data_IF_640967596487
#
_entry.id   IF_640967596487
#
_cell.length_a   1.000
_cell.length_b   1.000
_cell.length_c   1.000
_cell.angle_alpha   90.00
_cell.angle_beta   90.00
_cell.angle_gamma   90.00
#
_symmetry.space_group_name_H-M   'P 1'
#
loop_
_entity.id
_entity.type
_entity.pdbx_description
1 polymer ?
#
# COMPACT_ATOMS: atom_id res chain seq x y z
N UNK A 1 10.77 -34.84 -10.26
CA UNK A 1 11.16 -35.57 -8.99
C UNK A 1 11.95 -34.22 -8.30
N UNK A 2 11.85 -33.35 -8.00
CA UNK A 2 12.41 -32.35 -7.26
C UNK A 2 12.05 -31.77 -5.31
N UNK A 3 12.72 -32.71 -5.02
CA UNK A 3 12.58 -32.73 -3.72
C UNK A 3 12.78 -31.65 -3.01
N UNK A 4 12.29 -30.97 -1.59
CA UNK A 4 12.90 -29.99 -0.97
C UNK A 4 14.26 -30.22 -0.83
N UNK A 5 15.47 -29.59 -0.88
CA UNK A 5 16.60 -29.67 -0.38
C UNK A 5 16.90 -30.25 1.11
N UNK A 6 17.53 -31.17 1.46
CA UNK A 6 17.92 -31.65 3.13
C UNK A 6 17.59 -30.33 4.20
N UNK A 7 18.53 -29.11 3.45
CA UNK A 7 18.88 -27.82 4.23
C UNK A 7 17.39 -27.25 4.28
N UNK A 8 16.40 -27.37 3.71
CA UNK A 8 15.34 -26.30 3.48
C UNK A 8 14.29 -27.50 5.05
N UNK A 9 14.40 -28.80 4.81
CA UNK A 9 13.50 -29.77 5.80
C UNK A 9 14.29 -29.29 7.24
N UNK A 10 15.75 -29.24 7.30
CA UNK A 10 16.41 -29.56 8.20
C UNK A 10 16.27 -27.70 8.92
N UNK A 11 16.20 -26.78 7.97
CA UNK A 11 16.02 -25.40 8.25
C UNK A 11 14.38 -25.18 9.33
N UNK A 12 13.82 -25.97 8.64
CA UNK A 12 11.83 -25.63 8.94
C UNK A 12 12.03 -26.55 10.10
N UNK A 13 12.78 -28.15 10.55
CA UNK A 13 12.79 -28.51 11.74
C UNK A 13 13.53 -27.83 12.82
N UNK A 14 14.39 -27.15 12.44
CA UNK A 14 14.99 -26.35 13.56
C UNK A 14 14.30 -25.14 14.10
N UNK A 15 13.67 -24.53 13.17
CA UNK A 15 12.03 -24.10 13.22
C UNK A 15 11.57 -24.36 14.05
N UNK A 16 10.67 -24.88 13.85
CA UNK A 16 9.79 -25.55 14.08
C UNK A 16 9.66 -26.17 16.20
N UNK A 17 11.39 -27.20 16.24
CA UNK A 17 11.78 -26.97 17.05
C UNK A 17 12.21 -25.96 18.21
N UNK A 18 12.35 -24.60 17.61
CA UNK A 18 12.29 -23.49 17.97
C UNK A 18 11.19 -22.41 18.21
N UNK A 19 9.84 -22.87 17.73
CA UNK A 19 8.92 -22.11 17.28
C UNK A 19 8.32 -21.56 18.49
N UNK A 20 7.59 -22.15 19.46
CA UNK A 20 7.71 -21.82 20.49
C UNK A 20 8.68 -20.81 21.42
N UNK A 21 9.71 -21.05 21.54
CA UNK A 21 10.58 -20.22 21.87
C UNK A 21 10.89 -18.82 20.98
N UNK A 22 10.90 -18.62 19.85
CA UNK A 22 10.65 -17.67 19.00
C UNK A 22 9.15 -16.86 19.07
N UNK A 23 8.07 -17.25 19.28
CA UNK A 23 7.47 -16.47 19.78
C UNK A 23 6.53 -16.66 21.50
N UNK A 24 7.41 -17.00 21.99
CA UNK A 24 7.61 -16.58 23.31
C UNK A 24 8.19 -15.65 23.81
N UNK A 25 9.65 -15.64 23.03
CA UNK A 25 10.35 -14.33 23.26
C UNK A 25 10.32 -13.05 22.56
N UNK A 26 9.15 -13.21 21.20
CA UNK A 26 8.57 -11.85 20.61
C UNK A 26 7.68 -11.31 21.59
N UNK A 27 6.35 -12.44 22.01
CA UNK A 27 5.65 -12.01 23.13
C UNK A 27 5.70 -11.34 24.63
N UNK A 28 7.51 -11.74 24.91
CA UNK A 28 8.24 -11.18 25.79
C UNK A 28 8.63 -10.09 25.23
N UNK A 29 9.29 -9.70 24.92
CA UNK A 29 9.64 -8.18 24.32
C UNK A 29 8.11 -7.38 23.75
N UNK A 30 7.17 -7.55 23.51
CA UNK A 30 5.90 -6.98 23.24
C UNK A 30 5.53 -6.40 24.48
N UNK A 31 5.23 -7.97 25.11
CA UNK A 31 5.09 -7.18 26.53
C UNK A 31 5.71 -5.77 27.91
N UNK A 32 7.25 -6.28 27.36
CA UNK A 32 7.80 -5.55 28.14
C UNK A 32 7.80 -4.02 27.33
N UNK A 33 7.65 -4.26 25.85
CA UNK A 33 7.10 -2.45 25.26
C UNK A 33 6.22 -2.11 25.96
N UNK A 34 4.79 -2.87 25.94
CA UNK A 34 3.57 -2.31 26.58
C UNK A 34 3.69 -2.11 28.12
N UNK A 35 4.70 -2.32 28.82
CA UNK A 35 4.94 -2.33 30.56
C UNK A 35 5.20 -0.90 30.24
N UNK A 36 6.18 -0.82 29.30
CA UNK A 36 6.99 0.53 29.51
C UNK A 36 6.27 1.65 28.62
N UNK A 37 5.03 1.48 28.28
CA UNK A 37 4.28 2.26 27.76
C UNK A 37 3.16 2.84 28.65
N UNK A 38 2.76 1.63 28.93
CA UNK A 38 1.67 1.87 30.18
C UNK A 38 2.14 2.66 31.28
N UNK A 39 3.91 2.91 31.78
CA UNK A 39 3.88 3.20 32.75
C UNK A 39 4.17 4.73 32.62
N UNK A 40 4.63 5.20 31.36
CA UNK A 40 5.01 6.35 31.03
C UNK A 40 4.25 7.60 31.01
N UNK A 41 3.88 8.87 31.35
CA UNK A 41 3.47 10.00 31.76
C UNK A 41 3.28 10.74 29.60
N UNK A 42 1.88 11.02 29.44
CA UNK A 42 1.90 11.39 28.63
C UNK A 42 3.13 12.33 27.50
N UNK A 43 3.59 13.19 29.19
CA UNK A 43 4.74 14.36 28.47
C UNK A 43 6.23 13.75 28.82
N UNK A 44 6.43 12.55 29.08
CA UNK A 44 7.10 11.64 28.90
C UNK A 44 7.41 11.38 27.46
N UNK A 45 5.89 10.85 26.80
CA UNK A 45 5.91 10.05 25.78
C UNK A 45 6.42 11.23 24.29
N UNK A 46 5.44 11.96 24.89
CA UNK A 46 5.66 13.46 23.64
C UNK A 46 7.14 14.50 23.80
N UNK A 47 7.86 13.85 24.89
CA UNK A 47 8.56 14.40 25.05
C UNK A 47 10.32 13.61 24.38
N UNK A 48 9.71 12.22 24.40
CA UNK A 48 10.53 11.48 23.68
C UNK A 48 10.01 11.25 22.25
N UNK A 49 8.91 10.90 21.80
CA UNK A 49 8.81 11.57 19.86
C UNK A 49 9.49 12.39 19.59
N UNK A 50 9.53 13.74 20.57
CA UNK A 50 9.83 15.19 20.32
C UNK A 50 11.58 14.87 19.73
N UNK A 51 12.21 14.42 20.51
CA UNK A 51 13.53 13.88 20.63
C UNK A 51 13.89 12.87 19.28
N UNK A 52 13.25 12.28 19.07
CA UNK A 52 13.31 10.94 17.69
C UNK A 52 12.83 11.85 16.76
N UNK A 53 11.76 12.40 16.33
CA UNK A 53 11.42 13.36 15.52
C UNK A 53 12.50 14.41 14.97
N UNK A 54 13.36 14.95 15.87
CA UNK A 54 14.62 15.45 15.80
C UNK A 54 15.48 15.15 15.11
N UNK A 55 15.49 13.50 15.26
CA UNK A 55 17.06 12.98 14.78
C UNK A 55 16.40 11.87 13.43
N UNK A 56 15.20 11.95 13.29
CA UNK A 56 15.01 10.87 12.19
C UNK A 56 13.74 11.78 11.64
N UNK A 57 13.43 12.00 10.16
CA UNK A 57 12.84 12.85 9.64
C UNK A 57 11.86 12.27 8.58
N UNK A 58 12.58 11.26 8.60
CA UNK A 58 11.21 9.95 7.99
C UNK A 58 10.65 9.30 9.21
N UNK A 59 10.73 9.36 10.09
CA UNK A 59 9.84 9.01 11.46
C UNK A 59 8.73 10.16 11.62
N UNK A 60 9.20 11.14 11.89
CA UNK A 60 8.52 12.36 11.82
C UNK A 60 7.70 12.95 10.73
N UNK A 61 7.77 12.39 9.54
CA UNK A 61 7.19 12.49 8.34
C UNK A 61 5.77 11.73 8.62
N UNK A 62 6.25 9.86 8.83
CA UNK A 62 5.82 8.79 8.96
C UNK A 62 4.36 9.41 10.02
N UNK A 63 4.32 9.73 11.11
CA UNK A 63 3.84 10.03 12.25
C UNK A 63 2.82 11.41 11.93
N UNK A 64 3.47 12.57 11.02
CA UNK A 64 2.60 13.73 10.61
C UNK A 64 1.82 13.16 9.54
N UNK A 65 1.49 12.24 8.86
CA UNK A 65 0.92 11.70 8.58
C UNK A 65 -0.13 11.04 8.37
N UNK A 66 0.52 10.15 9.26
CA UNK A 66 -0.50 9.14 10.22
C UNK A 66 -1.33 10.03 10.76
N UNK A 67 -1.33 10.91 11.76
CA UNK A 67 -2.31 11.96 12.52
C UNK A 67 -2.54 13.25 11.76
N UNK A 68 -2.26 13.65 10.39
CA UNK A 68 -2.82 14.83 10.35
C UNK A 68 -3.30 14.53 8.49
N UNK A 69 -2.86 13.71 8.17
CA UNK A 69 -2.88 13.48 6.42
C UNK A 69 -2.14 14.62 5.59
N UNK A 70 -1.09 15.04 6.32
CA UNK A 70 -0.36 16.09 5.74
C UNK A 70 1.07 15.57 6.08
N UNK A 71 2.13 15.23 4.92
CA UNK A 71 3.28 15.29 5.09
C UNK A 71 4.13 16.44 4.90
N UNK A 72 5.58 16.73 5.49
CA UNK A 72 6.46 17.46 5.51
C UNK A 72 6.90 17.62 3.85
N UNK A 73 6.84 16.79 3.28
CA UNK A 73 7.21 16.86 1.43
C UNK A 73 5.81 15.92 1.11
N UNK A 74 5.38 16.83 -0.29
CA UNK A 74 4.71 16.35 -1.56
C UNK A 74 5.72 14.46 -1.62
N UNK A 75 4.93 13.68 -1.92
CA UNK A 75 5.30 11.99 -2.33
C UNK A 75 5.48 11.99 -3.53
N UNK A 76 6.25 11.89 -4.43
CA UNK A 76 5.92 11.10 -6.14
C UNK A 76 5.29 9.95 -5.78
N UNK A 77 4.34 9.53 -7.19
CA UNK A 77 3.97 8.51 -7.76
C UNK A 77 5.01 7.49 -7.28
N UNK A 78 6.22 7.96 -7.64
CA UNK A 78 7.57 6.68 -7.73
C UNK A 78 7.72 6.63 -6.10
N UNK A 79 7.69 7.38 -4.98
CA UNK A 79 7.69 7.17 -3.86
C UNK A 79 6.66 6.62 -2.96
N UNK A 80 5.29 6.30 -3.78
CA UNK A 80 4.59 5.39 -3.14
C UNK A 80 4.61 3.72 -3.86
N UNK A 81 5.07 3.65 -5.46
CA UNK A 81 5.17 2.93 -5.96
C UNK A 81 6.23 2.11 -5.14
N UNK A 82 7.46 2.48 -4.90
CA UNK A 82 8.17 1.69 -4.31
C UNK A 82 7.67 1.30 -2.67
N UNK A 83 7.25 1.97 -1.94
CA UNK A 83 6.68 1.66 -0.75
C UNK A 83 6.25 0.51 -0.31
N UNK A 84 4.95 0.20 -1.70
CA UNK A 84 3.58 -0.85 -2.45
C UNK A 84 4.89 -2.03 -2.33
N UNK A 85 5.89 -1.73 -2.99
CA UNK A 85 6.56 -2.85 -4.08
C UNK A 85 7.52 -3.56 -2.77
N UNK A 86 7.64 -2.89 -1.78
CA UNK A 86 8.38 -3.05 -0.59
C UNK A 86 7.38 -4.50 -0.03
N UNK A 87 5.90 -4.65 0.24
CA UNK A 87 5.02 -4.97 0.93
C UNK A 87 5.15 -6.55 -0.48
N UNK A 88 5.39 -7.01 -1.51
CA UNK A 88 5.77 -7.68 -2.39
C UNK A 88 6.75 -8.32 -1.80
N UNK A 89 8.55 -7.55 -1.49
CA UNK A 89 9.47 -8.51 -1.72
C UNK A 89 9.48 -8.66 -0.09
N UNK A 90 8.74 -8.48 0.65
CA UNK A 90 8.74 -8.88 2.19
C UNK A 90 8.06 -10.48 2.29
N UNK A 91 7.29 -10.68 1.14
CA UNK A 91 6.98 -11.78 0.93
C UNK A 91 7.55 -13.07 0.19
N UNK A 92 7.60 -12.30 -0.97
CA UNK A 92 8.47 -13.36 -1.59
C UNK A 92 10.05 -13.90 -1.95
N UNK A 93 10.43 -13.04 -0.82
CA UNK A 93 11.27 -13.46 -0.21
C UNK A 93 13.03 -13.44 -1.26
N UNK A 94 13.45 -14.60 -1.40
CA UNK A 94 14.72 -15.03 -2.76
C UNK A 94 13.73 -16.22 -3.76
N UNK A 95 12.39 -16.13 -3.19
CA UNK A 95 11.71 -17.22 -4.40
C UNK A 95 10.94 -16.89 -5.74
N UNK A 96 10.89 -15.83 -5.83
CA UNK A 96 10.80 -14.36 -6.57
C UNK A 96 9.40 -14.58 -6.91
N UNK A 97 8.63 -15.39 -6.13
CA UNK A 97 7.08 -15.71 -6.37
C UNK A 97 6.29 -15.72 -5.14
N UNK A 98 5.21 -15.39 -4.93
CA UNK A 98 3.57 -15.19 -3.94
C UNK A 98 2.82 -16.59 -4.13
N UNK A 99 3.60 -17.52 -3.27
CA UNK A 99 2.21 -18.75 -3.73
C UNK A 99 1.36 -18.67 -3.10
N UNK A 100 0.02 -19.54 -3.83
CA UNK A 100 -1.22 -19.63 -3.00
C UNK A 100 -1.67 -19.60 -1.72
N UNK A 101 -2.14 -18.73 -1.23
CA UNK A 101 -2.93 -18.56 0.39
C UNK A 101 -2.16 -17.58 0.85
N UNK A 102 -1.02 -17.22 0.26
CA UNK A 102 -0.08 -16.11 0.47
C UNK A 102 -0.27 -14.74 0.01
N UNK A 103 -0.99 -13.54 0.73
CA UNK A 103 -1.27 -12.70 0.22
C UNK A 103 -0.55 -11.39 0.92
N UNK A 104 -0.32 -10.06 -0.29
CA UNK A 104 -0.09 -8.99 -0.37
C UNK A 104 -0.63 -8.34 0.83
N UNK A 105 -0.63 -8.09 2.31
CA UNK A 105 -1.19 -7.02 3.20
C UNK A 105 -1.32 -5.77 2.28
N UNK A 106 -2.26 -5.72 2.09
CA UNK A 106 -2.47 -3.84 1.27
C UNK A 106 -3.14 -3.06 2.57
N UNK A 107 -3.68 -3.40 3.36
CA UNK A 107 -4.10 -2.36 4.24
C UNK A 107 -3.34 -1.31 4.96
N UNK A 108 -2.57 -1.09 5.58
CA UNK A 108 -1.32 -0.09 5.25
C UNK A 108 -1.58 1.03 4.73
N UNK A 109 -1.47 0.42 3.41
CA UNK A 109 -1.65 1.81 1.95
C UNK A 109 -3.03 2.41 2.20
N UNK A 110 -3.89 1.16 2.43
CA UNK A 110 -5.18 1.56 1.84
C UNK A 110 -5.67 2.54 3.22
N UNK A 111 -5.32 2.47 4.84
CA UNK A 111 -5.30 3.56 5.61
C UNK A 111 -4.78 4.61 5.94
N UNK A 112 -3.39 4.73 4.96
CA UNK A 112 -2.77 6.30 4.48
C UNK A 112 -3.04 5.88 3.89
N UNK A 113 -4.17 5.90 2.44
CA UNK A 113 -4.97 6.77 1.83
C UNK A 113 -5.95 7.67 2.25
N UNK A 114 -6.45 6.78 2.81
CA UNK A 114 -7.67 7.06 4.21
C UNK A 114 -7.41 8.16 4.74
N UNK A 115 -6.06 8.33 5.32
CA UNK A 115 -6.10 9.45 6.41
C UNK A 115 -6.20 10.84 5.09
N UNK A 116 -5.63 10.62 4.12
CA UNK A 116 -5.17 11.91 3.20
C UNK A 116 -6.87 12.30 2.73
N UNK A 117 -7.72 11.21 2.65
CA UNK A 117 -8.86 11.56 2.22
C UNK A 117 -9.59 11.96 3.76
N UNK A 118 -9.48 12.03 4.00
CA UNK A 118 -10.25 12.62 5.80
C UNK A 118 -9.62 13.97 6.02
N UNK A 119 -8.23 14.03 6.15
CA UNK A 119 -7.39 15.29 5.78
C UNK A 119 -7.77 16.28 5.00
N UNK A 120 -8.68 16.03 3.61
CA UNK A 120 -8.85 16.52 2.77
C UNK A 120 -8.22 16.85 1.27
N UNK A 121 -6.75 15.89 1.61
CA UNK A 121 -5.94 16.14 0.46
C UNK A 121 -6.56 15.10 -0.39
N UNK A 122 -7.10 15.31 -1.50
CA UNK A 122 -7.43 14.21 -2.45
C UNK A 122 -7.00 13.32 -3.05
N UNK A 123 -5.84 14.60 -3.56
CA UNK A 123 -5.14 14.31 -5.14
C UNK A 123 -3.94 13.28 -4.37
N UNK A 124 -3.72 13.71 -2.89
CA UNK A 124 -2.69 12.76 -3.02
C UNK A 124 -3.16 11.21 -2.72
N UNK A 125 -4.08 11.48 -1.80
CA UNK A 125 -5.17 9.91 -1.79
C UNK A 125 -4.85 9.13 -3.18
N UNK A 126 -5.17 9.95 -4.21
CA UNK A 126 -5.64 9.58 -5.82
C UNK A 126 -3.97 8.99 -6.04
N UNK A 127 -3.19 9.65 -6.22
CA UNK A 127 -1.41 9.10 -6.25
C UNK A 127 -1.38 7.98 -5.75
N UNK A 128 -1.92 7.49 -4.32
CA UNK A 128 -1.66 6.21 -3.82
C UNK A 128 -2.25 5.38 -4.28
N UNK A 129 -3.99 5.37 -4.76
CA UNK A 129 -4.41 4.67 -5.34
C UNK A 129 -3.97 3.79 -6.80
N UNK A 130 -3.29 4.98 -7.26
CA UNK A 130 -2.75 4.85 -8.79
C UNK A 130 -1.31 4.21 -8.54
N UNK A 131 -0.74 4.35 -7.78
CA UNK A 131 0.65 3.86 -7.56
C UNK A 131 0.29 2.24 -6.72
N UNK A 132 -0.76 1.91 -6.31
CA UNK A 132 -1.04 0.57 -5.57
C UNK A 132 -1.77 0.12 -7.04
N UNK A 133 -2.47 0.51 -8.12
CA UNK A 133 -3.00 -0.04 -9.07
C UNK A 133 -1.76 -0.83 -10.10
N UNK A 134 -0.89 0.16 -10.06
CA UNK A 134 -0.10 0.26 -11.21
C UNK A 134 0.58 -0.93 -10.35
N UNK A 135 1.51 -0.97 -9.20
CA UNK A 135 2.56 -1.75 -8.67
C UNK A 135 1.46 -3.18 -8.58
N UNK A 136 0.02 -3.62 -8.35
CA UNK A 136 -0.61 -4.67 -8.60
C UNK A 136 -0.47 -5.72 -9.94
N UNK A 137 -0.59 -4.63 -11.19
CA UNK A 137 -0.25 -4.78 -12.20
C UNK A 137 0.96 -4.93 -12.74
N UNK A 138 2.22 -4.49 -12.52
CA UNK A 138 3.12 -4.74 -12.50
C UNK A 138 3.81 -6.11 -11.55
N UNK A 139 2.99 -6.47 -10.98
CA UNK A 139 3.73 -7.78 -10.23
C UNK A 139 2.77 -8.97 -10.43
N UNK A 140 1.42 -9.08 -11.71
CA UNK A 140 0.55 -10.48 -11.85
C UNK A 140 1.40 -11.05 -11.96
N UNK A 141 2.67 -10.98 -13.04
CA UNK A 141 3.33 -12.18 -13.51
C UNK A 141 3.94 -13.35 -12.29
N UNK A 142 4.19 -12.58 -10.53
CA UNK A 142 4.64 -13.08 -10.12
C UNK A 142 3.67 -13.48 -8.99
N UNK A 143 2.68 -13.54 -9.28
CA UNK A 143 1.76 -13.79 -8.12
C UNK A 143 0.58 -15.09 -8.54
N UNK A 144 0.23 -16.27 -7.63
CA UNK A 144 -1.07 -16.52 -8.07
C UNK A 144 -2.70 -15.72 -7.57
N UNK A 145 -2.97 -15.81 -8.60
CA UNK A 145 -4.85 -14.70 -8.40
C UNK A 145 -5.41 -15.83 -8.52
N UNK A 146 -5.53 -17.39 -8.50
CA UNK A 146 -6.74 -18.21 -8.33
C UNK A 146 -7.72 -17.51 -8.28
N UNK A 147 -7.78 -17.33 -6.62
CA UNK A 147 -8.75 -16.78 -6.46
C UNK A 147 -9.49 -15.34 -6.02
N UNK A 148 -8.84 -14.71 -6.81
CA UNK A 148 -9.17 -13.48 -7.66
C UNK A 148 -9.16 -12.01 -6.35
N UNK A 149 -7.98 -12.78 -5.37
CA UNK A 149 -7.76 -11.41 -4.70
C UNK A 149 -6.75 -10.02 -4.89
N UNK A 150 -5.27 -10.35 -5.93
CA UNK A 150 -5.54 -9.12 -6.84
C UNK A 150 -5.87 -8.61 -7.51
N UNK A 151 -6.71 -9.08 -8.41
CA UNK A 151 -7.83 -8.70 -9.11
C UNK A 151 -8.94 -7.59 -8.41
N UNK A 152 -9.22 -7.98 -7.47
CA UNK A 152 -9.96 -7.38 -6.41
C UNK A 152 -9.74 -6.34 -5.99
N UNK A 153 -8.65 -6.16 -5.34
CA UNK A 153 -7.44 -5.22 -4.72
C UNK A 153 -7.18 -4.12 -5.79
N UNK A 154 -6.63 -5.10 -6.87
CA UNK A 154 -7.14 -3.60 -8.49
C UNK A 154 -8.04 -3.13 -8.41
N UNK A 155 -9.59 -3.67 -8.57
CA UNK A 155 -10.30 -2.91 -9.14
C UNK A 155 -10.14 -1.57 -8.06
N UNK A 156 -10.70 -2.22 -6.31
CA UNK A 156 -11.09 -0.96 -5.80
C UNK A 156 -10.06 0.03 -5.94
N UNK A 157 -8.50 -0.25 -5.94
CA UNK A 157 -7.99 0.59 -6.08
C UNK A 157 -7.88 1.61 -7.27
N UNK A 158 -8.50 0.93 -8.38
CA UNK A 158 -9.11 2.05 -9.34
C UNK A 158 -10.25 2.67 -9.48
N UNK A 159 -11.02 2.05 -8.25
CA UNK A 159 -12.58 3.01 -7.66
C UNK A 159 -12.17 4.22 -7.12
N UNK A 160 -11.26 3.48 -6.15
CA UNK A 160 -10.84 5.03 -5.27
C UNK A 160 -10.12 5.67 -5.86
N UNK A 161 -9.16 5.58 -6.28
CA UNK A 161 -8.37 6.66 -7.14
C UNK A 161 -9.44 7.33 -8.01
N UNK A 162 -10.77 7.02 -8.87
CA UNK A 162 -11.40 8.12 -9.60
C UNK A 162 -12.63 8.50 -8.73
N UNK A 163 -12.76 8.20 -7.65
CA UNK A 163 -13.46 8.75 -6.43
C UNK A 163 -13.04 9.99 -5.84
N UNK A 164 -11.66 9.74 -5.84
CA UNK A 164 -11.09 10.91 -5.52
C UNK A 164 -10.62 11.78 -6.52
N UNK A 165 -10.32 11.52 -7.76
CA UNK A 165 -10.14 12.47 -9.27
C UNK A 165 -11.72 13.24 -8.76
N UNK A 166 -12.73 12.55 -8.71
CA UNK A 166 -14.19 12.94 -9.19
C UNK A 166 -14.27 14.33 -7.74
N UNK A 167 -14.10 13.56 -6.12
CA UNK A 167 -14.43 14.38 -5.09
C UNK A 167 -13.66 15.94 -5.20
N UNK A 168 -12.35 15.84 -5.78
CA UNK A 168 -11.57 16.83 -5.93
C UNK A 168 -11.69 17.90 -6.71
N UNK A 169 -13.04 17.74 -7.38
CA UNK A 169 -13.26 19.12 -8.29
C UNK A 169 -12.23 20.22 -9.28
N UNK A 170 -11.76 19.20 -9.58
CA UNK A 170 -11.01 19.13 -10.65
C UNK A 170 -11.20 20.00 -12.15
N UNK A 171 -11.03 21.31 -12.62
CA UNK A 171 -10.83 21.56 -14.01
C UNK A 171 -10.90 20.29 -15.00
N UNK A 172 -11.56 20.79 -16.30
CA UNK A 172 -11.44 19.64 -17.50
C UNK A 172 -9.96 19.63 -17.66
N UNK A 173 -8.88 20.84 -17.46
CA UNK A 173 -7.62 20.72 -17.80
C UNK A 173 -6.81 20.05 -17.06
N UNK A 174 -6.92 19.95 -15.32
CA UNK A 174 -6.51 19.62 -14.73
C UNK A 174 -6.35 17.83 -14.33
N UNK A 175 -8.16 17.64 -15.31
CA UNK A 175 -8.57 16.13 -14.86
C UNK A 175 -8.03 15.46 -16.49
N UNK A 176 -7.21 16.29 -17.49
CA UNK A 176 -6.75 15.81 -18.62
C UNK A 176 -5.72 14.68 -18.75
N UNK A 177 -4.74 14.95 -17.67
CA UNK A 177 -3.42 14.34 -16.94
C UNK A 177 -4.03 12.95 -16.65
N UNK A 178 -5.09 13.06 -15.99
CA UNK A 178 -5.85 11.42 -15.22
C UNK A 178 -6.47 10.93 -16.33
N UNK A 179 -7.06 11.64 -16.93
CA UNK A 179 -7.62 10.54 -18.22
C UNK A 179 -7.24 10.74 -19.15
N UNK A 180 -5.53 11.21 -19.61
CA UNK A 180 -4.42 10.47 -20.63
C UNK A 180 -4.05 9.10 -20.31
N UNK A 181 -3.53 9.59 -18.74
CA UNK A 181 -3.23 8.02 -17.87
C UNK A 181 -3.96 6.66 -18.26
N UNK A 182 -5.33 7.04 -17.85
CA UNK A 182 -5.66 6.15 -17.66
C UNK A 182 -6.22 5.55 -19.09
N UNK A 183 -6.28 6.07 -19.87
CA UNK A 183 -6.59 6.23 -21.81
C UNK A 183 -5.28 5.09 -22.21
N UNK A 184 -4.19 5.57 -21.64
CA UNK A 184 -2.95 5.03 -22.34
C UNK A 184 -2.89 3.68 -21.45
N UNK A 185 -3.37 3.55 -20.23
CA UNK A 185 -3.49 2.12 -20.26
C UNK A 185 -4.74 1.14 -20.64
N UNK A 186 -5.44 1.80 -20.76
CA UNK A 186 -6.43 0.77 -21.72
C UNK A 186 -5.84 0.71 -23.10
N UNK A 187 -5.30 1.22 -23.32
CA UNK A 187 -4.71 1.00 -24.76
C UNK A 187 -3.68 0.31 -24.92
N UNK A 188 -2.71 0.63 -23.71
CA UNK A 188 -1.62 -0.70 -23.60
C UNK A 188 -1.95 -2.00 -23.29
N UNK A 189 -3.31 -2.05 -22.94
CA UNK A 189 -3.74 -3.36 -22.89
C UNK A 189 -3.08 -4.54 -22.25
N UNK A 190 -1.91 -4.32 -21.24
CA UNK A 190 -1.10 -5.17 -20.15
C UNK A 190 -1.50 -4.75 -18.44
N UNK A 191 -1.66 -5.44 -17.93
CA UNK A 191 -2.47 -7.01 -18.20
C UNK A 191 -3.90 -7.02 -19.15
N UNK A 192 -4.47 -7.44 -20.03
CA UNK A 192 -5.21 -7.28 -21.16
C UNK A 192 -6.62 -7.39 -20.00
N UNK A 193 -6.58 -8.21 -18.91
CA UNK A 193 -7.79 -8.83 -18.00
C UNK A 193 -8.08 -7.48 -17.02
N UNK A 194 -7.20 -6.87 -16.96
CA UNK A 194 -7.62 -5.16 -15.99
C UNK A 194 -7.99 -4.17 -17.31
N UNK A 195 -8.56 -4.39 -18.29
CA UNK A 195 -8.64 -3.15 -19.26
C UNK A 195 -10.06 -2.97 -18.76
N UNK A 196 -11.26 -4.07 -18.74
CA UNK A 196 -12.48 -3.46 -17.94
C UNK A 196 -12.34 -2.59 -17.11
N UNK A 197 -11.82 -2.50 -16.07
CA UNK A 197 -11.39 -1.34 -14.83
C UNK A 197 -11.24 -0.52 -15.54
N UNK A 198 -10.27 -0.15 -16.45
CA UNK A 198 -9.72 1.36 -17.12
C UNK A 198 -10.79 1.75 -17.93
N UNK A 199 -11.97 1.00 -18.60
CA UNK A 199 -13.24 1.25 -19.38
C UNK A 199 -13.74 1.94 -18.48
N UNK A 200 -14.38 1.20 -16.91
CA UNK A 200 -15.15 1.87 -16.04
C UNK A 200 -14.82 3.18 -15.82
N UNK A 201 -12.91 3.61 -15.50
CA UNK A 201 -12.44 4.46 -14.41
C UNK A 201 -12.22 5.23 -15.84
N UNK A 202 -12.43 5.28 -17.23
CA UNK A 202 -12.83 6.17 -18.36
C UNK A 202 -14.02 7.09 -18.46
N UNK A 203 -14.83 6.06 -17.78
CA UNK A 203 -16.39 6.53 -18.10
C UNK A 203 -16.85 7.13 -16.75
N UNK A 204 -16.75 6.93 -15.18
CA UNK A 204 -16.59 7.65 -14.31
C UNK A 204 -15.56 8.62 -14.29
N UNK A 205 -14.51 8.95 -14.83
CA UNK A 205 -14.17 10.08 -14.98
C UNK A 205 -14.28 11.35 -15.90
N UNK A 206 -14.68 10.73 -17.23
CA UNK A 206 -15.49 11.46 -17.99
C UNK A 206 -16.49 11.70 -17.92
N UNK A 207 -17.88 11.60 -17.59
CA UNK A 207 -18.93 11.26 -16.90
C UNK A 207 -19.58 12.53 -15.67
N UNK A 208 -18.78 13.25 -14.84
CA UNK A 208 -18.52 13.95 -13.81
C UNK A 208 -19.44 15.28 -14.20
N UNK A 209 -20.45 15.18 -14.14
CA UNK A 209 -21.59 16.57 -14.82
C UNK A 209 -21.50 18.03 -14.61
N UNK A 210 -19.84 18.02 -14.17
CA UNK A 210 -19.31 19.58 -13.99
C UNK A 210 -18.90 20.05 -15.54
N UNK A 211 -18.32 19.29 -16.33
CA UNK A 211 -18.22 18.97 -17.55
C UNK A 211 -18.61 19.78 -18.76
N UNK A 212 -19.80 20.26 -18.68
CA UNK A 212 -21.35 20.84 -19.46
C UNK A 212 -22.07 22.49 -19.02
N UNK A 213 -21.04 22.92 -18.86
CA UNK A 213 -21.20 24.37 -18.63
C UNK A 213 -20.25 25.22 -18.90
#
# INVERSE_FOLDING_TARGET
WGGYCKHIVATLLALSGNYKKIKKDKEEKERRIETVLNNLSVDELKGFLTAEFEKNSSLRDHFTIYFSGKGSKIRSLHDYKKEISLLYREITGRHGSIEYGIEVDFSYICDLADRYIKAGNLLEAATIYQALSEVIADNMEGVDDSDGYYGGEFGQAMEDFVNCINRAKLSYKEKKDYIGYIFNKYIENDPDYFQEYYDYALRETCQSKDGLE
#
